data_IF_399119707721
#
_entry.id   IF_399119707721
#
_cell.length_a   1.000
_cell.length_b   1.000
_cell.length_c   1.000
_cell.angle_alpha   90.00
_cell.angle_beta   90.00
_cell.angle_gamma   90.00
#
_symmetry.space_group_name_H-M   'P 1'
#
loop_
_entity.id
_entity.type
_entity.pdbx_description
1 polymer ?
#
# COMPACT_ATOMS: atom_id res chain seq x y z
N UNK A 1 -12.29 9.98 -5.97
CA UNK A 1 -10.90 9.50 -7.08
C UNK A 1 -10.85 8.35 -6.92
N UNK A 2 -10.22 7.58 -7.60
CA UNK A 2 -10.19 6.12 -7.92
C UNK A 2 -8.82 5.45 -7.55
N UNK A 3 -8.31 4.73 -6.54
CA UNK A 3 -7.38 3.99 -6.12
C UNK A 3 -7.07 2.18 -6.21
N UNK A 4 -5.57 2.08 -6.43
CA UNK A 4 -5.49 0.80 -6.60
C UNK A 4 -4.54 0.65 -5.45
N UNK A 5 -5.26 -0.80 -4.66
CA UNK A 5 -4.97 -0.83 -3.22
C UNK A 5 -4.36 -2.12 -2.97
N UNK A 6 -2.48 -2.28 -3.11
CA UNK A 6 -2.79 -3.81 -2.48
C UNK A 6 -2.05 -4.13 -1.08
N UNK A 7 -3.10 -4.92 -1.03
CA UNK A 7 -2.29 -5.63 0.38
C UNK A 7 -0.97 -6.52 0.20
N UNK A 8 0.05 -6.03 0.59
CA UNK A 8 1.33 -7.24 0.24
C UNK A 8 1.66 -8.16 1.87
N UNK A 9 2.28 -9.60 1.90
CA UNK A 9 2.63 -10.65 2.34
C UNK A 9 3.78 -9.87 3.03
N UNK A 10 3.78 -8.46 3.97
CA UNK A 10 4.54 -8.51 5.32
C UNK A 10 3.92 -8.02 6.40
N UNK A 11 4.08 -7.95 7.55
CA UNK A 11 3.62 -7.93 8.72
C UNK A 11 3.23 -6.71 8.41
N UNK A 12 2.27 -6.38 9.64
CA UNK A 12 1.59 -5.17 9.51
C UNK A 12 0.40 -5.10 8.73
N UNK A 13 -0.25 -5.82 8.32
CA UNK A 13 -1.66 -6.08 7.55
C UNK A 13 -2.75 -4.66 8.29
N UNK A 14 -2.38 -4.29 9.57
CA UNK A 14 -3.09 -3.83 10.03
C UNK A 14 -3.17 -1.89 9.55
N UNK A 15 -2.35 -1.75 8.86
CA UNK A 15 -1.85 -0.58 7.91
C UNK A 15 -2.72 -0.57 6.96
N UNK A 16 -2.67 -1.85 6.36
CA UNK A 16 -3.65 -1.31 4.85
C UNK A 16 -5.06 -1.52 5.34
N UNK A 17 -5.79 -2.67 6.50
CA UNK A 17 -6.90 -2.36 6.68
C UNK A 17 -6.98 -1.03 7.56
N UNK A 18 -6.69 -0.18 7.93
CA UNK A 18 -7.13 1.21 8.84
C UNK A 18 -7.21 2.07 7.49
N UNK A 19 -6.00 1.73 6.10
CA UNK A 19 -5.92 2.39 4.89
C UNK A 19 -7.19 2.75 4.13
N UNK A 20 -7.80 1.03 4.25
CA UNK A 20 -9.06 1.18 3.52
C UNK A 20 -10.17 1.28 3.95
N UNK A 21 -10.04 1.31 5.17
CA UNK A 21 -11.46 1.97 6.01
C UNK A 21 -11.24 3.63 5.96
N UNK A 22 -10.41 4.06 6.04
CA UNK A 22 -10.76 5.51 6.03
C UNK A 22 -10.67 6.17 4.31
N UNK A 23 -10.32 5.30 3.58
CA UNK A 23 -10.45 5.65 1.78
C UNK A 23 -11.52 5.04 1.70
N UNK A 24 -11.95 4.48 2.32
CA UNK A 24 -13.78 4.03 2.17
C UNK A 24 -14.72 5.09 2.62
N UNK A 25 -14.91 5.11 4.25
CA UNK A 25 -15.53 6.60 4.94
C UNK A 25 -14.82 7.63 3.93
N UNK A 26 -14.07 8.23 3.18
CA UNK A 26 -13.82 9.39 2.32
C UNK A 26 -14.57 9.41 1.03
N UNK A 27 -15.48 8.22 0.70
CA UNK A 27 -16.24 7.24 -0.59
C UNK A 27 -15.18 7.67 -1.87
N UNK A 28 -13.64 7.60 -1.58
CA UNK A 28 -12.84 6.98 -2.85
C UNK A 28 -13.48 5.71 -3.24
N UNK A 29 -12.97 5.37 -5.03
CA UNK A 29 -13.41 4.61 -5.53
C UNK A 29 -12.31 3.51 -5.19
N UNK A 30 -12.59 2.06 -4.37
CA UNK A 30 -11.38 1.40 -3.90
C UNK A 30 -11.31 0.04 -4.88
N UNK A 31 -9.92 -0.19 -5.91
CA UNK A 31 -9.56 -1.44 -6.31
C UNK A 31 -8.53 -2.20 -5.35
N UNK A 32 -8.87 -3.34 -5.23
CA UNK A 32 -8.34 -4.11 -3.95
C UNK A 32 -7.66 -5.40 -4.46
N UNK A 33 -6.38 -5.67 -4.35
CA UNK A 33 -5.44 -6.57 -4.09
C UNK A 33 -5.26 -7.36 -2.56
N UNK A 34 -5.58 -8.25 -2.58
CA UNK A 34 -4.98 -9.00 -1.09
C UNK A 34 -4.33 -10.39 -1.46
N UNK A 35 -2.51 -10.15 -1.46
CA UNK A 35 -1.72 -11.50 -1.89
C UNK A 35 -2.56 -12.33 -1.17
N UNK A 36 -1.77 -13.40 -1.53
CA UNK A 36 -1.88 -14.68 -0.59
C UNK A 36 -1.20 -14.82 0.25
N UNK A 37 0.46 -14.11 0.73
CA UNK A 37 0.71 -14.19 1.73
C UNK A 37 0.22 -13.22 2.76
N UNK A 38 -0.34 -11.84 2.10
CA UNK A 38 -1.15 -11.24 3.24
C UNK A 38 -2.37 -11.77 3.40
N UNK A 39 -3.42 -12.88 3.21
CA UNK A 39 -4.01 -13.45 3.34
C UNK A 39 -3.80 -14.00 4.59
N UNK A 40 -2.56 -14.69 4.54
CA UNK A 40 -2.22 -15.83 5.78
C UNK A 40 -1.75 -14.80 7.26
N UNK A 41 -1.02 -14.00 6.69
CA UNK A 41 -0.78 -12.68 7.79
C UNK A 41 -1.91 -12.47 8.63
N UNK A 42 -2.71 -11.83 7.56
CA UNK A 42 -4.08 -11.40 8.52
C UNK A 42 -4.58 -12.38 9.47
N UNK A 43 -4.57 -13.41 9.19
CA UNK A 43 -4.96 -14.32 10.05
C UNK A 43 -4.57 -14.53 11.28
N UNK A 44 -3.14 -14.51 10.88
CA UNK A 44 -2.05 -14.06 12.27
C UNK A 44 -2.33 -13.13 13.27
N UNK A 45 -2.20 -11.84 12.85
CA UNK A 45 -2.43 -10.69 13.36
C UNK A 45 -3.13 -9.81 13.68
N UNK A 46 -4.49 -10.31 13.09
CA UNK A 46 -5.84 -9.60 13.38
C UNK A 46 -6.90 -10.41 13.89
N UNK A 47 -8.11 -10.19 13.86
CA UNK A 47 -9.12 -10.71 13.93
C UNK A 47 -10.25 -10.37 12.53
N UNK A 48 -9.55 -9.82 11.84
CA UNK A 48 -10.04 -9.30 10.43
C UNK A 48 -9.79 -10.49 9.40
N UNK A 49 -11.15 -10.93 8.56
CA UNK A 49 -10.79 -11.41 7.55
C UNK A 49 -11.07 -10.94 6.40
N UNK A 50 -10.08 -11.79 5.05
CA UNK A 50 -10.68 -11.53 3.72
C UNK A 50 -11.97 -10.95 3.57
N UNK A 51 -13.23 -12.01 3.64
CA UNK A 51 -14.23 -11.25 3.68
C UNK A 51 -14.57 -9.97 4.23
N UNK A 52 -13.92 -9.86 5.35
CA UNK A 52 -14.09 -8.08 5.54
C UNK A 52 -13.44 -6.77 5.08
N UNK A 53 -12.75 -7.71 4.56
CA UNK A 53 -11.81 -6.60 3.61
C UNK A 53 -11.68 -6.41 2.33
N UNK A 54 -13.13 -7.23 1.80
CA UNK A 54 -13.92 -7.20 0.51
C UNK A 54 -14.73 -6.10 0.45
N UNK A 55 -15.19 -5.41 1.82
CA UNK A 55 -16.35 -4.96 1.81
C UNK A 55 -15.94 -3.24 2.23
N UNK A 56 -14.87 -2.79 2.26
CA UNK A 56 -14.14 -1.65 1.76
C UNK A 56 -13.57 -1.46 0.32
N UNK A 57 -13.99 -2.59 -0.37
CA UNK A 57 -13.39 -2.10 -1.78
C UNK A 57 -14.89 -2.23 -3.12
N UNK A 58 -14.83 -1.08 -4.15
CA UNK A 58 -15.69 -1.76 -4.90
C UNK A 58 -15.51 -2.73 -6.03
N UNK A 59 -14.07 -3.01 -6.25
CA UNK A 59 -13.92 -4.15 -6.87
C UNK A 59 -12.58 -4.88 -6.55
N UNK A 60 -12.48 -6.12 -6.37
CA UNK A 60 -11.44 -6.79 -5.94
C UNK A 60 -10.94 -8.17 -7.06
N UNK A 61 -9.87 -7.86 -7.03
CA UNK A 61 -9.16 -8.79 -8.35
C UNK A 61 -8.12 -9.78 -7.46
N UNK A 62 -8.10 -10.86 -8.10
CA UNK A 62 -7.05 -11.94 -7.90
C UNK A 62 -5.71 -10.92 -8.39
N UNK A 63 -5.06 -11.53 -7.44
CA UNK A 63 -3.19 -11.11 -7.93
C UNK A 63 -2.36 -11.63 -9.12
N UNK A 64 -2.62 -12.66 -9.18
CA UNK A 64 -2.55 -13.27 -10.48
C UNK A 64 -3.18 -12.93 -11.72
N UNK A 65 -4.15 -12.26 -11.97
CA UNK A 65 -5.14 -11.64 -12.98
C UNK A 65 -4.28 -10.13 -13.81
N UNK A 66 -3.83 -10.74 -14.45
CA UNK A 66 -2.96 -10.09 -15.62
C UNK A 66 -3.70 -9.33 -16.80
N UNK A 67 -4.89 -9.92 -16.81
CA UNK A 67 -6.36 -9.48 -17.71
C UNK A 67 -6.94 -8.38 -17.41
N UNK A 68 -6.63 -8.12 -15.92
CA UNK A 68 -7.56 -7.21 -15.31
C UNK A 68 -7.23 -5.74 -15.49
N UNK A 69 -8.48 -4.65 -15.71
CA UNK A 69 -7.92 -3.24 -15.69
C UNK A 69 -6.66 -2.59 -15.82
N UNK A 70 -6.66 -2.88 -14.05
CA UNK A 70 -5.04 -2.24 -13.53
C UNK A 70 -4.02 -2.90 -14.07
N UNK A 71 -3.71 -3.58 -14.72
CA UNK A 71 -2.52 -4.18 -15.78
C UNK A 71 -2.34 -3.69 -17.01
N UNK A 72 -3.36 -2.28 -17.26
CA UNK A 72 -3.34 -1.45 -18.32
C UNK A 72 -3.29 -0.03 -18.04
N UNK A 73 -1.76 0.48 -18.94
CA UNK A 73 -1.77 1.97 -18.21
C UNK A 73 -3.03 2.98 -18.95
N UNK A 74 -3.82 2.30 -19.43
CA UNK A 74 -5.12 3.49 -19.89
C UNK A 74 -6.34 3.02 -19.01
N UNK A 75 -6.42 2.20 -18.38
CA UNK A 75 -7.13 1.95 -16.86
C UNK A 75 -7.14 3.39 -15.99
N UNK A 76 -7.91 4.15 -15.84
CA UNK A 76 -7.86 5.61 -15.18
C UNK A 76 -7.84 5.26 -13.90
N UNK A 77 -6.36 5.18 -13.29
CA UNK A 77 -6.13 5.57 -11.34
C UNK A 77 -5.32 6.71 -10.97
N UNK A 78 -6.01 7.06 -10.26
CA UNK A 78 -5.45 8.38 -9.28
C UNK A 78 -4.18 8.37 -8.46
N UNK A 79 -3.90 7.36 -8.52
CA UNK A 79 -3.02 6.43 -7.65
C UNK A 79 -3.02 4.99 -7.38
N UNK A 80 -1.81 4.03 -6.72
CA UNK A 80 -1.59 3.41 -6.28
C UNK A 80 -0.79 3.14 -4.87
N UNK A 81 -1.47 2.11 -4.11
CA UNK A 81 -0.65 2.01 -3.03
C UNK A 81 -0.58 0.73 -2.70
N UNK A 82 0.86 0.10 -2.24
CA UNK A 82 1.01 -0.96 -1.38
C UNK A 82 1.52 -0.99 -0.42
N UNK A 83 0.41 -1.44 0.83
CA UNK A 83 0.05 -0.99 2.04
C UNK A 83 -0.41 -2.30 2.81
N UNK A 84 0.67 -3.20 3.48
CA UNK A 84 2.03 -3.19 3.54
C UNK A 84 2.99 -3.81 2.45
N UNK A 85 4.12 -2.98 2.18
CA UNK A 85 4.56 -3.44 1.25
C UNK A 85 5.85 -4.45 1.39
N UNK A 86 5.90 -5.48 0.98
CA UNK A 86 7.13 -6.53 1.22
C UNK A 86 8.50 -6.72 0.10
N UNK A 87 9.33 -6.59 1.05
CA UNK A 87 10.66 -6.48 0.07
C UNK A 87 10.99 -7.30 -1.46
N UNK A 88 10.06 -8.71 -1.50
CA UNK A 88 9.53 -9.25 -2.81
C UNK A 88 8.95 -8.38 -3.56
N UNK A 89 7.99 -7.51 -3.10
CA UNK A 89 7.13 -6.86 -4.02
C UNK A 89 7.56 -5.94 -4.43
N UNK A 90 8.79 -4.85 -3.58
CA UNK A 90 9.81 -3.77 -3.59
C UNK A 90 10.73 -4.19 -4.85
N UNK A 91 11.26 -6.09 -4.70
CA UNK A 91 12.26 -5.61 -5.48
C UNK A 91 11.34 -6.12 -7.02
N UNK A 92 10.37 -6.43 -6.81
CA UNK A 92 9.28 -6.60 -8.90
C UNK A 92 9.16 -5.44 -8.89
N UNK A 93 8.97 -4.46 -8.27
CA UNK A 93 8.17 -2.91 -8.63
C UNK A 93 9.94 -2.26 -9.29
N UNK A 94 10.89 -2.49 -8.69
CA UNK A 94 12.21 -1.90 -8.83
C UNK A 94 13.05 -2.15 -10.15
N UNK A 95 12.51 -3.53 -10.66
CA UNK A 95 13.31 -4.40 -11.41
C UNK A 95 12.31 -4.14 -12.85
N UNK A 96 11.02 -3.91 -12.74
CA UNK A 96 10.20 -3.52 -13.57
C UNK A 96 9.65 -5.07 -13.87
N UNK A 97 9.72 -6.25 -13.17
CA UNK A 97 9.07 -7.52 -12.72
C UNK A 97 7.95 -7.61 -12.83
N UNK A 98 6.85 -7.75 -13.88
CA UNK A 98 5.24 -7.18 -14.00
C UNK A 98 4.38 -8.88 -13.85
N UNK A 99 5.21 -10.08 -12.71
CA UNK A 99 4.75 -11.08 -12.93
C UNK A 99 3.32 -11.12 -12.05
N UNK A 100 2.81 -10.29 -11.38
CA UNK A 100 1.50 -10.10 -10.80
C UNK A 100 0.86 -8.74 -11.10
N UNK A 101 -0.29 -8.90 -10.85
CA UNK A 101 -1.19 -7.56 -11.17
C UNK A 101 -0.47 -6.49 -10.03
N UNK A 102 -0.02 -6.61 -8.78
CA UNK A 102 0.75 -5.51 -7.96
C UNK A 102 1.58 -5.26 -8.36
N UNK A 103 2.95 -5.99 -8.91
CA UNK A 103 3.71 -5.22 -9.72
C UNK A 103 3.36 -4.76 -11.30
N UNK A 104 2.57 -5.51 -12.17
CA UNK A 104 2.29 -4.79 -13.28
C UNK A 104 1.68 -3.55 -13.29
N UNK A 105 0.23 -3.40 -12.45
CA UNK A 105 -0.24 -1.98 -11.95
C UNK A 105 0.63 -1.06 -11.55
N UNK A 106 1.99 -1.25 -10.99
CA UNK A 106 2.78 -0.22 -10.51
C UNK A 106 3.76 0.26 -11.31
N UNK A 107 4.42 -0.90 -12.56
CA UNK A 107 4.82 -0.31 -13.39
C UNK A 107 4.01 0.43 -14.18
N UNK A 108 2.81 0.18 -14.61
CA UNK A 108 1.51 0.63 -15.16
C UNK A 108 1.64 2.42 -14.60
N UNK A 109 1.79 2.60 -13.79
CA UNK A 109 1.13 3.84 -12.94
C UNK A 109 2.52 4.41 -12.80
N UNK A 110 3.96 3.87 -12.71
CA UNK A 110 5.08 4.58 -12.70
C UNK A 110 5.03 5.24 -14.32
N UNK A 111 4.83 4.33 -15.38
CA UNK A 111 5.34 4.90 -16.84
C UNK A 111 4.19 5.87 -17.37
N UNK A 112 2.87 5.87 -16.31
CA UNK A 112 2.23 7.01 -16.69
C UNK A 112 1.97 8.26 -16.11
N UNK A 113 3.41 8.30 -15.02
CA UNK A 113 3.43 9.61 -14.58
C UNK A 113 2.32 9.33 -12.72
N UNK A 114 1.66 8.54 -12.68
CA UNK A 114 1.17 8.13 -11.26
C UNK A 114 1.71 7.89 -10.33
N UNK A 115 1.20 8.58 -8.85
CA UNK A 115 1.13 8.33 -8.02
C UNK A 115 1.37 6.63 -7.89
N UNK A 116 2.26 6.24 -7.16
CA UNK A 116 2.62 4.71 -6.80
C UNK A 116 3.54 5.22 -4.98
N UNK A 117 2.94 4.40 -3.83
CA UNK A 117 3.50 4.67 -2.57
C UNK A 117 3.52 3.61 -2.17
N UNK A 118 4.78 3.27 -1.81
CA UNK A 118 5.00 1.61 -1.08
C UNK A 118 5.39 1.88 0.58
N UNK A 119 4.59 1.30 0.79
CA UNK A 119 4.93 1.42 2.65
C UNK A 119 5.13 0.40 2.75
N UNK A 120 6.63 0.36 2.78
CA UNK A 120 7.60 -0.80 3.56
C UNK A 120 8.06 -1.11 4.52
N UNK A 121 7.46 -2.64 4.75
CA UNK A 121 8.09 -3.02 6.04
C UNK A 121 8.79 -4.30 6.08
N UNK A 122 10.44 -4.15 7.25
CA UNK A 122 11.32 -4.96 7.19
C UNK A 122 12.40 -4.51 7.70
N UNK A 123 12.64 -5.12 8.77
CA UNK A 123 13.77 -5.47 9.52
C UNK A 123 14.44 -6.68 10.37
N UNK A 124 15.92 -6.64 10.50
CA UNK A 124 16.38 -5.43 9.63
C UNK A 124 16.65 -5.42 8.16
N UNK A 125 17.16 -4.47 7.30
CA UNK A 125 17.16 -4.60 5.98
C UNK A 125 18.60 -4.70 5.60
N UNK A 126 18.52 -5.79 4.54
CA UNK A 126 19.77 -6.26 3.74
C UNK A 126 20.49 -5.57 3.19
N UNK A 127 21.45 -5.53 2.24
CA UNK A 127 22.11 -4.86 1.14
C UNK A 127 20.66 -4.32 0.18
N UNK A 128 20.61 -6.43 -0.54
CA UNK A 128 19.84 -5.83 -1.48
C UNK A 128 18.34 -5.08 -1.71
N UNK A 129 17.99 -5.25 -0.65
CA UNK A 129 16.62 -4.25 -0.04
C UNK A 129 16.97 -3.07 -0.17
N UNK A 130 18.02 -2.19 0.30
CA UNK A 130 18.50 -0.81 0.26
C UNK A 130 18.76 -0.46 -1.07
N UNK A 131 19.24 -1.68 -2.20
CA UNK A 131 19.48 -0.99 -3.53
C UNK A 131 18.30 -1.03 -4.36
N UNK A 132 17.31 -2.39 -3.84
CA UNK A 132 15.82 -1.75 -4.55
C UNK A 132 15.16 -0.60 -3.63
N UNK A 133 15.54 0.01 -2.72
CA UNK A 133 14.95 0.78 -2.59
C UNK A 133 15.03 2.24 -3.30
N UNK A 134 16.61 2.47 -3.59
CA UNK A 134 17.12 3.41 -4.08
C UNK A 134 16.26 3.02 -5.36
N UNK A 135 16.56 2.39 -6.31
CA UNK A 135 16.06 2.19 -7.87
C UNK A 135 14.88 2.16 -8.11
N UNK A 136 13.54 1.84 -6.83
CA UNK A 136 12.49 1.87 -6.81
C UNK A 136 11.93 3.52 -6.68
N UNK A 137 12.52 4.09 -5.99
CA UNK A 137 12.74 5.72 -5.68
C UNK A 137 13.31 6.38 -6.78
N UNK A 138 14.24 6.01 -7.70
CA UNK A 138 14.43 6.41 -9.02
C UNK A 138 13.85 6.45 -10.15
N UNK A 139 12.84 5.12 -9.95
CA UNK A 139 11.77 5.19 -10.87
C UNK A 139 10.38 6.00 -10.44
N UNK A 140 10.38 6.80 -9.41
CA UNK A 140 9.46 7.83 -9.03
C UNK A 140 8.32 7.21 -8.08
N UNK A 141 8.35 6.15 -7.57
CA UNK A 141 8.07 5.42 -6.32
C UNK A 141 8.21 6.73 -5.10
N UNK A 142 7.18 6.78 -4.15
CA UNK A 142 7.48 7.41 -3.08
C UNK A 142 7.66 6.11 -1.83
N UNK A 143 8.88 6.01 -1.55
CA UNK A 143 8.60 5.24 -0.44
C UNK A 143 8.47 5.71 0.99
N UNK A 144 7.39 4.83 1.69
CA UNK A 144 7.13 5.61 3.12
C UNK A 144 7.41 4.32 3.80
N UNK A 145 8.37 3.88 4.78
CA UNK A 145 9.18 3.15 5.47
C UNK A 145 7.68 3.03 6.89
N UNK A 146 7.73 2.03 7.30
CA UNK A 146 6.40 1.82 8.01
C UNK A 146 7.10 1.86 9.87
N UNK A 147 7.45 2.82 9.77
CA UNK A 147 8.22 3.76 10.74
C UNK A 147 7.57 4.90 11.31
N UNK A 148 6.90 5.15 12.74
CA UNK A 148 5.78 5.57 13.12
C UNK A 148 7.16 6.83 14.20
N UNK A 149 6.77 8.17 13.91
CA UNK A 149 6.83 9.05 14.81
C UNK A 149 6.10 8.68 16.12
N UNK A 150 6.99 9.61 17.00
CA UNK A 150 6.41 9.70 18.58
C UNK A 150 5.65 10.81 19.90
N UNK A 151 6.07 11.98 18.22
CA UNK A 151 5.93 13.39 18.62
C UNK A 151 4.42 13.90 19.20
N UNK A 152 3.84 12.81 18.69
CA UNK A 152 2.29 13.17 18.59
C UNK A 152 1.69 12.50 20.14
N UNK A 153 2.97 12.20 20.91
CA UNK A 153 2.69 11.22 22.12
C UNK A 153 1.56 10.15 21.89
N UNK A 154 1.36 8.71 21.11
CA UNK A 154 0.89 7.83 21.08
C UNK A 154 0.60 7.22 22.27
N UNK A 155 -0.48 6.65 22.68
CA UNK A 155 -0.34 6.02 23.75
C UNK A 155 -1.20 4.79 23.72
N UNK A 156 -2.07 4.20 22.62
CA UNK A 156 -2.12 3.02 21.88
C UNK A 156 -1.43 2.45 20.73
N UNK A 157 -1.78 1.18 20.08
CA UNK A 157 -0.93 0.83 19.24
C UNK A 157 -1.43 1.19 17.53
N UNK A 158 -2.90 1.13 17.77
CA UNK A 158 -3.54 2.18 17.07
C UNK A 158 -3.43 3.68 16.62
N UNK A 159 -2.59 4.61 17.37
CA UNK A 159 -2.27 6.17 17.13
C UNK A 159 -1.10 5.69 16.39
N UNK A 160 0.01 4.58 16.39
CA UNK A 160 0.97 4.39 15.79
C UNK A 160 0.87 3.88 14.33
N UNK A 161 0.01 3.01 13.96
CA UNK A 161 -0.63 3.00 12.91
C UNK A 161 -1.21 4.50 11.89
N UNK A 162 -2.16 4.77 12.76
CA UNK A 162 -3.00 6.31 12.09
C UNK A 162 -1.93 7.10 11.76
N UNK A 163 -0.49 6.98 12.42
CA UNK A 163 0.27 7.81 11.56
C UNK A 163 0.69 7.41 10.88
N UNK A 164 0.95 6.15 10.43
CA UNK A 164 1.80 5.51 9.09
C UNK A 164 0.21 6.36 8.32
N UNK A 165 -0.97 5.82 8.37
CA UNK A 165 -2.19 5.77 7.46
C UNK A 165 -1.75 7.29 7.13
N UNK A 166 -1.91 8.31 8.38
CA UNK A 166 -2.10 9.75 7.61
C UNK A 166 -1.14 10.46 6.70
N UNK A 167 0.18 9.45 7.00
CA UNK A 167 1.40 9.73 6.12
C UNK A 167 1.19 9.60 4.56
N UNK A 168 0.35 8.35 4.52
CA UNK A 168 -0.36 7.89 2.73
C UNK A 168 -1.02 8.81 2.37
N UNK A 169 -2.50 9.33 3.11
CA UNK A 169 -3.46 10.37 2.84
C UNK A 169 -2.53 11.99 2.81
N UNK A 170 -1.57 11.94 3.28
CA UNK A 170 -0.88 13.05 2.86
C UNK A 170 0.55 13.07 1.71
N UNK A 171 0.63 11.84 1.42
CA UNK A 171 1.49 11.78 0.19
C UNK A 171 0.01 11.84 -1.17
N UNK A 172 -1.37 11.20 -0.75
CA UNK A 172 -2.09 11.29 -1.33
C UNK A 172 -2.97 12.76 -1.94
N UNK A 173 -2.42 13.89 -1.23
CA UNK A 173 -2.72 15.44 -1.58
C UNK A 173 -4.11 15.19 -0.36
N UNK A 174 -4.94 14.11 0.22
CA UNK A 174 -6.27 13.97 0.60
C UNK A 174 -6.01 14.46 2.39
N UNK A 175 -7.07 15.43 3.15
CA UNK A 175 -7.20 15.50 3.73
C UNK A 175 -7.59 14.45 5.21
N UNK A 176 -7.20 14.58 6.20
CA UNK A 176 -7.65 13.31 7.36
C UNK A 176 -6.97 14.35 8.92
N UNK A 177 -7.40 14.02 9.31
CA UNK A 177 -7.50 14.16 11.22
C UNK A 177 -6.73 12.53 12.23
N UNK A 178 -6.12 11.57 11.24
CA UNK A 178 -5.71 10.58 12.63
C UNK A 178 -4.47 10.99 13.31
N UNK A 179 -3.56 12.13 12.81
CA UNK A 179 -2.50 12.30 13.97
C UNK A 179 -2.22 13.97 13.93
N UNK A 180 -2.08 13.95 15.38
CA UNK A 180 -1.88 15.43 15.90
C UNK A 180 -0.78 15.91 15.12
N UNK A 181 -0.59 16.97 14.10
CA UNK A 181 0.46 17.52 13.26
C UNK A 181 1.67 18.32 14.21
N UNK A 182 2.48 18.18 13.83
CA UNK A 182 4.16 18.85 14.05
C UNK A 182 3.39 20.20 14.07
N UNK A 183 3.75 21.54 15.08
CA UNK A 183 3.51 22.85 15.04
C UNK A 183 4.93 23.35 14.49
#
# INVERSE_FOLDING_TARGET
MKYFVSIGGASGCIYGIRFLQELNKQGHEIHLVVSEGAKKILQHETTYTYAILKTYAHVVYDNDDLCAGPASGSFPLDGMIVVPCSMKTLSAIAHGFGDTLTSRAASCCLKEGRKVILVLRETPLDLPGIKNMLEAKESGAVLLPGMPAFYHKPERIEDLVDFIVGKVFDQLGLQHSLFRRWK
#
